data_IF_049294796189
#
_entry.id   IF_049294796189
#
_cell.length_a   1.000
_cell.length_b   1.000
_cell.length_c   1.000
_cell.angle_alpha   90.00
_cell.angle_beta   90.00
_cell.angle_gamma   90.00
#
_symmetry.space_group_name_H-M   'P 1'
#
loop_
_entity.id
_entity.type
_entity.pdbx_description
1 polymer ?
#
# COMPACT_ATOMS: atom_id res chain seq x y z
N UNK A 1 16.14 8.58 7.18
CA UNK A 1 15.66 9.68 6.49
C UNK A 1 15.55 8.66 5.01
N UNK A 2 15.89 7.14 5.09
CA UNK A 2 16.04 6.19 3.83
C UNK A 2 14.56 5.07 3.11
N UNK A 3 13.59 5.01 4.66
CA UNK A 3 12.26 5.03 4.32
C UNK A 3 11.52 5.88 3.83
N UNK A 4 11.81 7.13 3.61
CA UNK A 4 11.34 8.28 2.91
C UNK A 4 11.08 8.34 1.63
N UNK A 5 12.79 8.04 1.25
CA UNK A 5 13.19 7.90 0.02
C UNK A 5 12.54 6.90 -1.06
N UNK A 6 12.43 5.40 0.10
CA UNK A 6 12.23 4.48 -0.66
C UNK A 6 10.64 4.46 -1.40
N UNK A 7 9.78 5.16 -0.33
CA UNK A 7 8.72 5.51 -0.66
C UNK A 7 7.93 6.43 -1.39
N UNK A 8 9.34 7.65 -1.73
CA UNK A 8 8.83 8.77 -2.95
C UNK A 8 9.70 8.02 -4.26
N UNK A 9 10.55 6.96 -4.08
CA UNK A 9 11.16 6.17 -5.24
C UNK A 9 9.75 5.45 -5.88
N UNK A 10 9.16 4.82 -5.20
CA UNK A 10 8.27 4.23 -5.06
C UNK A 10 6.84 4.88 -5.85
N UNK A 11 6.26 5.94 -5.55
CA UNK A 11 5.94 6.94 -6.07
C UNK A 11 6.02 7.21 -7.37
N UNK A 12 7.34 7.53 -7.90
CA UNK A 12 7.83 7.73 -9.22
C UNK A 12 7.63 6.29 -9.91
N UNK A 13 7.67 5.00 -9.80
CA UNK A 13 7.27 4.07 -10.76
C UNK A 13 5.43 3.95 -10.64
N UNK A 14 4.92 3.82 -9.75
CA UNK A 14 3.76 4.10 -9.49
C UNK A 14 3.11 5.35 -10.57
N UNK A 15 3.62 6.30 -10.62
CA UNK A 15 3.46 7.32 -11.40
C UNK A 15 3.72 6.73 -12.83
N UNK A 16 4.95 6.47 -13.65
CA UNK A 16 5.29 6.06 -14.43
C UNK A 16 4.82 4.92 -15.09
N UNK A 17 4.09 3.96 -13.86
CA UNK A 17 3.15 2.61 -14.43
C UNK A 17 1.52 3.31 -14.89
N UNK A 18 1.34 4.34 -14.22
CA UNK A 18 0.31 4.68 -14.74
C UNK A 18 0.54 5.38 -16.02
N UNK A 19 1.20 5.96 -16.54
CA UNK A 19 1.59 6.82 -17.77
C UNK A 19 1.61 5.78 -18.62
N UNK A 20 2.78 4.67 -18.55
CA UNK A 20 2.85 3.69 -19.56
C UNK A 20 1.48 2.48 -19.50
N UNK A 21 0.45 2.44 -19.01
CA UNK A 21 -0.63 1.94 -19.42
C UNK A 21 -1.34 2.91 -20.15
N UNK A 22 -1.74 4.12 -19.74
CA UNK A 22 -2.24 5.22 -20.82
C UNK A 22 -1.83 4.33 -22.25
N UNK A 23 -0.21 4.98 -22.41
CA UNK A 23 0.42 4.73 -23.54
C UNK A 23 0.20 3.09 -24.24
N UNK A 24 0.14 2.34 -23.66
CA UNK A 24 -0.30 0.95 -24.03
C UNK A 24 -1.97 1.02 -24.50
N UNK A 25 -2.60 1.50 -24.02
CA UNK A 25 -4.31 2.06 -24.34
C UNK A 25 -3.67 2.83 -25.85
N UNK A 26 -2.86 3.77 -26.17
CA UNK A 26 -2.88 4.71 -27.44
C UNK A 26 -2.10 3.87 -28.22
N UNK A 27 -1.29 2.84 -27.98
CA UNK A 27 -0.78 1.89 -29.09
C UNK A 27 -1.58 1.02 -29.24
N UNK A 28 -2.34 0.33 -28.52
CA UNK A 28 -3.47 -0.60 -29.26
C UNK A 28 -4.30 -0.21 -29.67
N UNK A 29 -4.73 0.97 -29.99
CA UNK A 29 -5.69 2.08 -30.72
C UNK A 29 -4.83 2.12 -31.91
N UNK A 30 -4.06 2.30 -32.30
CA UNK A 30 -2.78 2.55 -33.55
C UNK A 30 -2.32 1.58 -34.17
N UNK A 31 -2.69 0.08 -33.31
CA UNK A 31 -2.36 -0.67 -34.54
C UNK A 31 -0.68 -1.38 -34.21
N UNK A 32 0.19 -0.63 -33.61
CA UNK A 32 1.20 -0.99 -34.31
C UNK A 32 2.07 -2.11 -33.19
N UNK A 33 2.22 -3.17 -34.26
CA UNK A 33 2.61 -4.29 -32.90
C UNK A 33 4.19 -4.26 -32.56
N UNK A 34 5.02 -3.37 -32.45
CA UNK A 34 6.11 -3.18 -32.34
C UNK A 34 6.27 -2.21 -31.09
N UNK A 35 5.53 -1.34 -30.64
CA UNK A 35 4.60 -0.36 -29.93
C UNK A 35 4.34 -0.73 -29.12
N UNK A 36 3.40 -1.61 -29.11
CA UNK A 36 2.29 -2.87 -28.25
C UNK A 36 3.38 -3.42 -27.35
N UNK A 37 4.20 -3.97 -27.93
CA UNK A 37 5.04 -4.74 -27.13
C UNK A 37 5.74 -4.20 -26.32
N UNK A 38 6.64 -3.12 -26.76
CA UNK A 38 7.49 -2.09 -26.22
C UNK A 38 6.85 -1.51 -24.48
N UNK A 39 5.46 -1.02 -24.66
CA UNK A 39 4.29 -0.54 -24.02
C UNK A 39 3.92 -1.37 -22.55
N UNK A 40 4.36 -2.53 -23.63
CA UNK A 40 3.26 -3.47 -22.30
C UNK A 40 4.91 -3.96 -21.67
N UNK A 41 5.58 -4.35 -22.10
CA UNK A 41 7.00 -4.82 -21.15
C UNK A 41 7.33 -3.28 -19.96
N UNK A 42 7.42 -2.21 -20.68
CA UNK A 42 7.25 -1.11 -19.82
C UNK A 42 6.41 -0.94 -18.89
N UNK A 43 5.46 -1.42 -19.49
CA UNK A 43 4.00 -1.63 -17.79
C UNK A 43 4.51 -2.80 -17.01
N UNK A 44 4.99 -3.88 -17.48
CA UNK A 44 5.29 -5.17 -16.71
C UNK A 44 6.76 -4.49 -15.44
N UNK A 45 7.94 -3.95 -16.39
CA UNK A 45 9.03 -3.41 -15.33
C UNK A 45 8.53 -2.24 -14.25
N UNK A 46 7.66 -1.70 -14.79
CA UNK A 46 7.20 -0.13 -14.01
C UNK A 46 6.58 -1.22 -12.92
N UNK A 47 5.80 -2.19 -13.14
CA UNK A 47 4.84 -2.62 -11.86
C UNK A 47 5.88 -3.85 -11.22
N UNK A 48 6.52 -4.38 -11.33
CA UNK A 48 7.14 -4.85 -10.87
C UNK A 48 8.32 -4.35 -10.04
N UNK A 49 8.93 -2.89 -10.64
CA UNK A 49 9.76 -2.14 -9.69
C UNK A 49 8.89 -1.58 -8.54
N UNK A 50 7.52 -1.35 -8.91
CA UNK A 50 6.95 -0.56 -7.68
C UNK A 50 6.19 -1.47 -6.60
N UNK A 51 6.11 -2.67 -7.09
CA UNK A 51 5.54 -3.89 -6.41
C UNK A 51 6.67 -4.31 -5.46
N UNK A 52 8.29 -4.22 -5.85
CA UNK A 52 9.90 -4.97 -5.20
C UNK A 52 9.96 -3.59 -4.34
N UNK A 53 9.78 -2.24 -4.31
CA UNK A 53 9.59 -1.54 -3.38
C UNK A 53 8.59 -1.18 -2.18
N UNK A 54 7.41 -1.45 -2.68
CA UNK A 54 6.37 -2.33 -1.27
C UNK A 54 6.73 -2.84 -0.59
N UNK A 55 7.12 -4.04 -1.02
CA UNK A 55 7.31 -5.46 -0.23
C UNK A 55 8.88 -4.74 0.71
N UNK A 56 9.69 -3.86 0.39
CA UNK A 56 10.71 -3.52 1.50
C UNK A 56 10.20 -2.49 2.12
N UNK A 57 8.74 -1.66 1.52
CA UNK A 57 8.32 -0.86 2.27
C UNK A 57 7.67 -1.30 3.37
N UNK A 58 6.87 -2.41 3.29
CA UNK A 58 6.30 -3.04 4.54
C UNK A 58 7.00 -3.85 5.47
N UNK A 59 8.34 -4.30 4.97
CA UNK A 59 10.00 -4.91 5.65
C UNK A 59 10.01 -4.45 6.45
N UNK A 60 9.95 -2.70 6.77
CA UNK A 60 10.46 -1.46 7.88
C UNK A 60 9.53 -1.75 8.95
N UNK A 61 8.37 -2.11 8.90
CA UNK A 61 7.68 -2.42 10.03
C UNK A 61 7.77 -3.32 10.86
N UNK A 62 7.58 -4.76 9.88
CA UNK A 62 8.38 -6.10 10.48
C UNK A 62 9.77 -6.33 11.51
N UNK A 63 11.11 -4.88 10.38
CA UNK A 63 11.82 -5.33 10.50
C UNK A 63 12.15 -4.74 11.82
N UNK A 64 11.65 -3.89 12.66
CA UNK A 64 11.72 -3.33 13.79
C UNK A 64 11.35 -4.00 15.03
N UNK A 65 10.49 -4.92 14.90
CA UNK A 65 9.95 -6.13 15.81
C UNK A 65 11.04 -7.94 15.83
N UNK A 66 11.97 -7.05 14.75
CA UNK A 66 12.57 -8.65 14.86
C UNK A 66 13.53 -9.19 15.68
N UNK A 67 13.33 -10.38 15.98
CA UNK A 67 14.53 -10.83 17.39
C UNK A 67 15.93 -10.52 16.57
N UNK A 68 17.08 -9.86 16.82
CA UNK A 68 18.34 -9.56 16.64
C UNK A 68 17.91 -8.38 15.40
N UNK A 69 17.68 -7.63 15.23
CA UNK A 69 17.23 -6.84 14.84
C UNK A 69 18.36 -5.24 15.36
N UNK A 70 19.22 -4.92 14.27
CA UNK A 70 19.96 -3.86 15.13
C UNK A 70 19.38 -2.47 15.81
N UNK A 71 18.41 -1.98 14.99
CA UNK A 71 17.15 -1.28 15.61
C UNK A 71 16.20 -1.92 15.93
N UNK A 72 15.90 -3.03 16.85
CA UNK A 72 14.68 -3.30 17.53
C UNK A 72 14.12 -2.31 18.56
N UNK A 73 12.64 -1.86 18.32
CA UNK A 73 11.81 -1.52 19.36
C UNK A 73 10.77 -1.74 19.37
N UNK A 74 10.02 -2.34 20.79
CA UNK A 74 8.62 -2.30 20.65
C UNK A 74 7.62 -1.58 20.54
N UNK A 75 8.64 -0.53 21.25
CA UNK A 75 7.45 0.47 21.66
C UNK A 75 6.86 1.44 20.15
N UNK A 76 8.20 1.58 19.45
CA UNK A 76 8.01 2.02 17.99
C UNK A 76 6.98 1.72 17.43
N UNK A 77 7.06 -0.11 17.43
CA UNK A 77 5.47 -0.80 16.71
C UNK A 77 4.90 -0.77 17.25
N UNK A 78 4.82 -0.73 18.28
CA UNK A 78 3.20 -0.24 19.25
C UNK A 78 2.73 1.16 18.63
N UNK A 79 3.13 2.20 18.72
CA UNK A 79 2.92 3.26 18.35
C UNK A 79 2.61 3.62 17.18
N UNK A 80 2.75 2.77 15.79
CA UNK A 80 2.69 2.34 14.84
C UNK A 80 1.38 1.69 14.52
N UNK A 81 1.78 1.12 15.46
CA UNK A 81 -0.11 -0.65 15.42
C UNK A 81 -0.97 0.60 15.69
N UNK A 82 -0.89 1.04 17.02
CA UNK A 82 -2.20 1.82 17.57
C UNK A 82 -2.25 2.93 17.12
N UNK A 83 -2.17 3.93 16.15
CA UNK A 83 -1.97 4.91 15.45
C UNK A 83 -2.71 4.78 14.27
N UNK A 84 -2.37 3.23 13.48
CA UNK A 84 -2.62 3.37 12.45
C UNK A 84 -4.40 2.23 12.50
N UNK A 85 -4.65 1.59 14.11
CA UNK A 85 -6.16 1.54 14.13
C UNK A 85 -6.55 2.40 14.74
N UNK A 86 -6.43 3.45 15.37
CA UNK A 86 -7.12 4.50 15.62
C UNK A 86 -7.78 5.49 14.09
N UNK A 87 -6.51 5.67 13.51
CA UNK A 87 -6.91 6.19 11.82
C UNK A 87 -8.34 5.24 11.53
N UNK A 88 -7.99 4.07 11.55
CA UNK A 88 -9.05 3.50 10.29
C UNK A 88 -10.39 2.97 11.50
N UNK A 89 -10.08 3.38 12.89
CA UNK A 89 -11.52 3.37 13.18
C UNK A 89 -12.70 4.62 13.00
N UNK A 90 -11.66 5.68 13.11
CA UNK A 90 -12.09 6.60 12.84
C UNK A 90 -12.89 7.09 11.81
N UNK A 91 -12.27 6.34 10.61
CA UNK A 91 -13.03 6.51 9.36
C UNK A 91 -13.93 5.41 9.42
N UNK A 92 -13.86 4.42 9.93
CA UNK A 92 -15.05 3.40 10.24
C UNK A 92 -16.47 4.20 11.02
N UNK A 93 -16.22 5.12 12.21
CA UNK A 93 -17.20 5.82 12.90
C UNK A 93 -17.66 6.90 11.78
N UNK A 94 -16.56 7.73 11.08
CA UNK A 94 -17.34 8.52 10.10
C UNK A 94 -18.11 7.88 8.72
N UNK A 95 -17.34 6.75 8.20
CA UNK A 95 -18.11 6.16 7.69
C UNK A 95 -19.78 5.45 7.52
N UNK A 96 -20.01 4.98 8.72
CA UNK A 96 -21.10 4.42 9.49
C UNK A 96 -21.59 5.25 9.52
N UNK A 97 -21.70 7.03 10.31
CA UNK A 97 -22.85 8.23 9.86
C UNK A 97 -23.53 8.10 8.44
N UNK A 98 -22.76 7.64 7.60
CA UNK A 98 -23.26 8.21 6.04
C UNK A 98 -23.82 6.88 5.25
N UNK A 99 -23.34 5.99 5.84
CA UNK A 99 -23.71 4.97 4.85
C UNK A 99 -23.20 3.43 5.56
N UNK A 100 -23.35 2.27 5.21
CA UNK A 100 -23.16 1.10 6.11
C UNK A 100 -21.30 0.29 5.50
N UNK A 101 -20.79 0.17 6.45
CA UNK A 101 -19.17 -0.54 6.21
C UNK A 101 -19.60 -1.97 5.87
N UNK A 102 -19.01 -2.54 5.73
CA UNK A 102 -18.94 -4.14 5.33
C UNK A 102 -17.93 -4.99 5.66
N UNK A 103 -16.98 -4.67 5.66
CA UNK A 103 -15.34 -4.88 5.93
C UNK A 103 -14.54 -4.21 6.05
N UNK A 104 -13.26 -3.97 7.12
CA UNK A 104 -12.15 -3.02 8.03
C UNK A 104 -11.39 -4.58 8.00
N UNK A 105 -10.22 -3.07 7.31
CA UNK A 105 -8.60 -4.21 6.86
C UNK A 105 -8.04 -3.09 7.79
N UNK A 106 -6.39 -3.52 7.54
CA UNK A 106 -5.48 -2.51 8.11
C UNK A 106 -5.53 -1.50 7.41
N UNK A 107 -5.72 -1.19 6.31
CA UNK A 107 -5.57 -0.19 5.41
C UNK A 107 -6.68 0.52 5.01
N UNK A 108 -7.92 -0.38 5.40
CA UNK A 108 -9.14 0.01 4.00
C UNK A 108 -10.28 -0.08 4.60
N UNK A 109 -11.30 0.59 4.05
CA UNK A 109 -12.41 -0.01 4.23
C UNK A 109 -13.20 -0.21 3.05
N UNK A 110 -14.15 -1.37 2.95
CA UNK A 110 -15.38 -1.81 2.36
C UNK A 110 -16.80 -1.16 2.74
N UNK A 111 -17.10 -0.56 1.97
CA UNK A 111 -18.26 0.12 2.23
C UNK A 111 -19.59 0.50 1.32
N UNK A 112 -20.81 0.79 1.54
CA UNK A 112 -21.72 1.00 0.67
C UNK A 112 -22.33 2.31 1.05
N UNK A 113 -22.38 3.58 0.17
CA UNK A 113 -23.39 4.64 0.50
C UNK A 113 -24.17 5.08 -0.17
N UNK A 114 -25.44 5.81 -0.11
CA UNK A 114 -26.44 6.09 -0.47
C UNK A 114 -26.27 6.58 -2.00
N UNK A 115 -26.80 6.59 -3.03
CA UNK A 115 -26.52 6.86 -4.36
C UNK A 115 -26.88 8.33 -4.49
N UNK A 116 -27.32 8.95 -3.44
CA UNK A 116 -27.32 10.70 -3.46
C UNK A 116 -26.29 11.14 -2.62
N UNK A 117 -25.37 10.16 -2.48
CA UNK A 117 -23.54 10.43 -1.95
C UNK A 117 -22.89 11.04 -3.15
N UNK A 118 -22.07 12.46 -2.97
CA UNK A 118 -21.12 13.00 -3.96
C UNK A 118 -19.99 11.98 -4.04
N UNK A 119 -19.56 11.34 -5.47
CA UNK A 119 -18.66 11.09 -5.87
C UNK A 119 -17.86 11.56 -6.21
N UNK A 120 -17.74 12.01 -7.80
CA UNK A 120 -16.68 12.18 -8.14
C UNK A 120 -17.20 13.89 -9.06
N UNK A 121 -16.08 15.08 -8.31
CA UNK A 121 -15.80 16.43 -8.99
C UNK A 121 -14.90 16.35 -9.93
N UNK A 122 -15.11 16.99 -11.18
CA UNK A 122 -13.80 17.36 -12.17
C UNK A 122 -13.63 18.96 -12.42
N UNK A 123 -13.02 19.24 -11.24
CA UNK A 123 -12.59 20.76 -11.42
C UNK A 123 -11.53 21.23 -12.49
N UNK A 124 -11.96 22.49 -13.45
CA UNK A 124 -11.03 22.71 -14.74
C UNK A 124 -9.92 24.12 -13.49
N UNK A 125 -9.35 23.67 -14.28
CA UNK A 125 -7.82 24.33 -13.18
C UNK A 125 -7.63 25.83 -14.65
N UNK A 126 -6.97 26.81 -14.27
CA UNK A 126 -7.22 28.48 -14.81
C UNK A 126 -6.22 27.61 -16.17
N UNK A 127 -4.66 26.76 -15.55
CA UNK A 127 -3.98 26.13 -16.54
C UNK A 127 -4.88 25.06 -17.93
N UNK A 128 -5.94 25.01 -17.52
CA UNK A 128 -6.72 24.25 -18.57
C UNK A 128 -6.86 22.38 -18.48
N UNK A 129 -6.02 22.40 -16.84
CA UNK A 129 -5.95 20.90 -16.94
C UNK A 129 -7.53 20.42 -16.18
N UNK A 130 -7.74 19.27 -16.39
CA UNK A 130 -8.94 18.69 -15.11
C UNK A 130 -8.32 17.91 -14.35
N UNK A 131 -8.51 18.22 -12.81
CA UNK A 131 -8.47 17.70 -12.14
C UNK A 131 -10.04 17.05 -11.48
N UNK A 132 -9.35 16.12 -11.37
CA UNK A 132 -10.88 14.93 -10.30
C UNK A 132 -10.28 14.69 -8.87
N UNK A 133 -11.24 14.93 -8.51
CA UNK A 133 -11.35 14.64 -7.37
C UNK A 133 -12.37 13.67 -6.65
N UNK A 134 -12.52 12.91 -5.88
CA UNK A 134 -13.53 11.59 -4.97
C UNK A 134 -13.43 12.15 -3.92
N UNK A 135 -14.72 12.94 -3.57
CA UNK A 135 -15.10 13.51 -2.36
C UNK A 135 -15.35 12.88 -1.19
N UNK A 136 -15.44 11.10 -0.90
CA UNK A 136 -15.44 10.24 -0.21
C UNK A 136 -13.96 10.28 0.16
N UNK A 137 -13.27 10.39 -0.15
CA UNK A 137 -11.77 10.06 -0.45
C UNK A 137 -11.04 11.62 0.09
N UNK A 138 -11.63 12.57 -0.12
CA UNK A 138 -11.07 13.85 0.26
C UNK A 138 -11.59 14.39 1.80
N UNK A 139 -12.89 14.02 1.72
CA UNK A 139 -13.31 14.05 3.12
C UNK A 139 -12.51 13.07 4.25
N UNK A 140 -12.04 11.89 4.30
CA UNK A 140 -11.28 10.99 5.23
C UNK A 140 -10.55 11.61 5.16
N UNK A 141 -9.34 11.78 4.18
CA UNK A 141 -8.25 12.23 4.21
C UNK A 141 -7.91 13.48 5.21
N UNK A 142 -9.43 14.69 4.82
CA UNK A 142 -9.70 16.13 5.96
C UNK A 142 -9.47 15.37 7.45
N UNK A 143 -10.13 14.51 7.61
CA UNK A 143 -10.33 13.82 9.08
C UNK A 143 -9.16 13.52 9.69
N UNK A 144 -8.39 12.37 8.90
CA UNK A 144 -7.02 12.12 8.92
C UNK A 144 -5.72 13.59 9.32
N UNK A 145 -6.13 14.50 8.14
CA UNK A 145 -5.24 15.53 8.03
C UNK A 145 -5.29 16.71 9.76
N UNK A 146 -6.85 16.59 9.77
CA UNK A 146 -7.06 17.33 11.37
C UNK A 146 -7.01 16.38 12.75
N UNK A 147 -6.70 15.19 12.42
CA UNK A 147 -6.71 14.62 13.68
C UNK A 147 -5.25 13.97 13.96
N UNK A 148 -4.22 13.92 12.62
CA UNK A 148 -3.32 13.31 13.35
C UNK A 148 -1.96 13.38 12.20
N UNK A 149 -2.17 15.29 11.99
CA UNK A 149 -1.01 16.22 11.73
C UNK A 149 -0.23 16.10 12.62
N UNK A 150 1.33 16.05 12.49
CA UNK A 150 2.34 16.06 13.90
C UNK A 150 3.04 17.69 13.65
N UNK A 151 2.74 18.38 14.27
CA UNK A 151 2.72 19.83 14.12
C UNK A 151 4.28 20.65 14.88
N UNK A 152 4.78 19.00 15.64
CA UNK A 152 6.01 19.21 16.34
C UNK A 152 7.14 18.44 15.67
N UNK A 153 7.41 17.95 13.96
CA UNK A 153 7.72 17.96 13.27
C UNK A 153 9.02 18.64 13.27
N UNK A 154 10.26 18.25 13.39
CA UNK A 154 11.62 19.27 13.54
C UNK A 154 12.69 18.92 12.30
N UNK A 155 12.96 20.16 11.68
CA UNK A 155 14.19 19.73 10.21
C UNK A 155 15.43 20.13 11.22
N UNK A 156 16.47 19.36 10.79
CA UNK A 156 18.24 20.06 10.94
C UNK A 156 17.66 20.94 9.63
N UNK A 157 18.47 22.51 10.08
CA UNK A 157 19.00 23.55 9.47
C UNK A 157 20.10 23.75 9.16
N UNK A 158 21.00 23.07 8.68
CA UNK A 158 22.72 23.89 8.93
C UNK A 158 22.87 24.87 7.91
N UNK A 159 22.83 26.18 8.76
CA UNK A 159 23.05 27.51 8.31
C UNK A 159 24.93 27.52 8.18
N UNK A 160 25.51 28.48 7.74
CA UNK A 160 27.03 28.40 7.17
C UNK A 160 27.66 28.19 8.44
N UNK A 161 27.20 29.21 9.53
CA UNK A 161 27.65 29.19 11.01
C UNK A 161 27.21 28.96 12.42
N UNK A 162 26.19 28.47 12.48
CA UNK A 162 25.41 27.50 13.47
C UNK A 162 24.44 26.20 12.82
N UNK A 163 24.29 25.00 13.93
CA UNK A 163 23.22 24.33 13.93
C UNK A 163 21.89 24.43 14.06
N UNK A 164 20.86 24.87 13.48
CA UNK A 164 19.50 25.13 13.99
C UNK A 164 18.70 24.48 13.30
N UNK A 165 17.16 24.24 14.38
CA UNK A 165 16.36 23.87 14.10
C UNK A 165 14.97 24.03 13.99
N UNK A 166 14.20 23.93 12.49
CA UNK A 166 13.53 24.58 12.39
C UNK A 166 11.97 23.75 11.95
N UNK A 167 11.10 23.98 13.25
CA UNK A 167 9.79 23.38 12.88
C UNK A 167 9.18 23.56 11.24
N UNK A 168 9.23 22.42 10.94
CA UNK A 168 8.63 22.30 9.96
C UNK A 168 6.89 22.17 10.19
N UNK A 169 6.23 23.04 9.76
CA UNK A 169 5.03 23.04 9.71
C UNK A 169 4.95 22.85 8.85
N UNK A 170 3.78 21.39 8.97
CA UNK A 170 3.42 20.28 8.19
C UNK A 170 3.04 21.29 6.66
N UNK A 171 4.15 21.31 6.04
CA UNK A 171 3.58 21.71 4.18
C UNK A 171 2.40 20.19 3.51
N UNK A 172 1.33 20.60 3.38
CA UNK A 172 0.35 19.59 3.00
C UNK A 172 1.00 19.53 1.52
N UNK A 173 1.81 20.50 1.03
CA UNK A 173 2.39 20.07 -0.50
C UNK A 173 3.19 18.82 -0.54
N UNK A 174 4.00 18.90 0.61
CA UNK A 174 4.34 17.54 0.50
C UNK A 174 4.05 16.23 0.62
N UNK A 175 2.83 16.09 1.78
CA UNK A 175 2.37 15.09 1.96
C UNK A 175 1.11 15.04 0.66
N UNK A 176 1.99 13.73 -0.35
CA UNK A 176 1.38 13.11 -1.20
C UNK A 176 -0.30 12.47 -0.46
N UNK A 177 -1.48 13.12 -0.94
CA UNK A 177 -2.45 12.01 -0.23
C UNK A 177 -2.16 10.75 0.20
N UNK A 178 -2.25 10.59 1.92
CA UNK A 178 -2.97 9.06 2.40
C UNK A 178 -4.44 8.72 1.24
N UNK A 179 -3.97 7.53 0.57
CA UNK A 179 -4.45 6.63 0.04
C UNK A 179 -5.70 6.29 0.36
N UNK A 180 -6.57 6.59 1.51
CA UNK A 180 -7.57 6.26 1.96
C UNK A 180 -8.21 5.27 1.31
N UNK A 181 -7.91 4.08 0.78
CA UNK A 181 -8.10 3.93 -0.78
C UNK A 181 -9.29 3.59 -0.51
N UNK A 182 -10.61 3.62 -0.07
CA UNK A 182 -12.13 3.53 0.12
C UNK A 182 -12.03 2.73 -1.55
N UNK A 183 -12.45 1.48 -1.20
CA UNK A 183 -12.37 0.88 -2.29
C UNK A 183 -14.09 0.60 -2.71
N UNK A 184 -14.87 1.84 -3.47
CA UNK A 184 -16.33 1.24 -4.05
C UNK A 184 -15.79 -0.14 -4.94
N UNK A 185 -16.23 -0.91 -4.12
CA UNK A 185 -16.98 -2.44 -4.66
C UNK A 185 -17.54 -2.33 -5.94
N UNK A 186 -17.50 -2.88 -7.60
CA UNK A 186 -18.44 -2.91 -8.29
C UNK A 186 -19.47 -4.03 -7.37
N UNK A 187 -20.83 -3.30 -7.68
CA UNK A 187 -22.16 -3.96 -7.51
C UNK A 187 -22.19 -4.24 -9.25
N UNK A 188 -22.38 -5.84 -9.44
CA UNK A 188 -23.48 -6.25 -10.58
C UNK A 188 -24.65 -6.41 -9.21
N UNK A 189 -25.78 -6.36 -10.55
CA UNK A 189 -27.00 -6.42 -10.06
C UNK A 189 -28.24 -7.46 -9.12
N UNK A 190 -26.85 -8.54 -8.90
CA UNK A 190 -27.30 -9.81 -7.87
C UNK A 190 -26.38 -9.41 -6.89
N UNK A 191 -25.79 -8.26 -6.18
CA UNK A 191 -25.32 -8.14 -4.42
C UNK A 191 -24.19 -8.98 -4.20
N UNK A 192 -23.29 -9.56 -5.43
CA UNK A 192 -22.30 -10.64 -5.09
C UNK A 192 -20.94 -9.85 -5.20
N UNK A 193 -20.12 -9.92 -4.48
CA UNK A 193 -18.40 -8.74 -4.49
C UNK A 193 -17.70 -9.87 -4.99
N UNK A 194 -17.34 -10.17 -6.22
CA UNK A 194 -16.00 -10.68 -6.81
C UNK A 194 -15.09 -9.52 -7.29
N UNK A 195 -13.88 -9.42 -6.36
CA UNK A 195 -13.64 -8.03 -6.67
C UNK A 195 -11.41 -9.36 -7.24
N UNK A 196 -11.36 -8.25 -8.51
CA UNK A 196 -10.00 -8.66 -8.54
C UNK A 196 -8.85 -8.37 -7.45
N UNK A 197 -9.26 -8.35 -6.50
CA UNK A 197 -8.49 -8.39 -5.19
C UNK A 197 -8.39 -9.51 -4.64
N UNK A 198 -9.87 -10.28 -4.40
CA UNK A 198 -9.49 -11.89 -4.32
C UNK A 198 -9.17 -13.14 -5.23
N UNK A 199 -9.04 -12.45 -6.61
CA UNK A 199 -8.35 -13.27 -7.52
C UNK A 199 -6.75 -13.15 -7.71
N UNK A 200 -6.70 -11.63 -7.27
CA UNK A 200 -4.94 -11.41 -7.32
C UNK A 200 -3.91 -12.22 -5.65
N UNK A 201 -5.32 -12.17 -4.88
CA UNK A 201 -4.62 -13.05 -3.54
C UNK A 201 -4.68 -14.21 -4.26
N UNK A 202 -5.77 -14.67 -4.77
CA UNK A 202 -5.69 -16.47 -5.13
C UNK A 202 -4.73 -16.11 -5.72
N UNK A 203 -4.48 -15.77 -6.96
CA UNK A 203 -2.78 -15.99 -7.91
C UNK A 203 -1.27 -15.70 -7.30
N UNK A 204 -1.70 -14.69 -5.99
CA UNK A 204 -0.03 -14.85 -5.22
C UNK A 204 -0.16 -16.33 -3.96
N UNK A 205 -1.36 -16.51 -3.93
CA UNK A 205 -1.19 -17.91 -2.77
C UNK A 205 -0.66 -18.69 -3.84
N UNK A 206 -1.24 -18.75 -5.22
CA UNK A 206 -1.39 -20.31 -6.17
C UNK A 206 -0.07 -19.92 -6.26
N UNK A 207 1.10 -18.66 -6.71
CA UNK A 207 2.23 -18.66 -6.77
C UNK A 207 3.37 -19.00 -5.85
N UNK A 208 2.71 -18.88 -4.65
CA UNK A 208 3.57 -19.76 -3.84
C UNK A 208 3.77 -21.10 -3.08
N UNK A 209 2.49 -21.39 -3.94
CA UNK A 209 1.88 -23.19 -3.83
C UNK A 209 3.34 -23.21 -4.56
N UNK A 210 3.12 -23.41 -5.75
CA UNK A 210 4.30 -23.36 -6.91
C UNK A 210 5.54 -23.14 -6.69
N UNK A 211 5.90 -22.15 -5.79
CA UNK A 211 7.24 -22.08 -5.32
C UNK A 211 7.78 -23.01 -4.41
N UNK A 212 6.88 -23.18 -3.26
CA UNK A 212 7.05 -24.28 -2.23
C UNK A 212 7.43 -25.83 -3.06
N UNK A 213 6.11 -25.90 -4.07
CA UNK A 213 6.22 -27.69 -4.81
C UNK A 213 7.78 -27.45 -5.71
N UNK A 214 8.30 -26.38 -6.10
CA UNK A 214 9.90 -26.47 -7.04
C UNK A 214 10.48 -26.96 -5.79
N UNK A 215 10.44 -26.08 -4.50
CA UNK A 215 11.29 -25.92 -4.04
C UNK A 215 11.72 -27.74 -2.64
N UNK A 216 10.28 -28.17 -3.07
CA UNK A 216 10.18 -29.15 -2.43
C UNK A 216 10.72 -30.38 -3.79
N UNK A 217 10.44 -30.46 -4.86
CA UNK A 217 11.32 -31.25 -5.75
C UNK A 217 12.81 -30.86 -6.35
N UNK A 218 13.05 -29.50 -5.98
CA UNK A 218 14.82 -29.16 -5.60
C UNK A 218 15.47 -30.12 -4.96
N UNK A 219 14.45 -30.72 -3.49
CA UNK A 219 15.03 -31.08 -2.05
C UNK A 219 15.70 -32.74 -2.52
N UNK A 220 14.92 -33.22 -3.58
CA UNK A 220 14.65 -34.48 -3.45
C UNK A 220 16.32 -35.10 -4.46
N UNK A 221 17.23 -34.24 -5.15
CA UNK A 221 18.13 -34.52 -5.50
C UNK A 221 19.59 -34.63 -4.66
N UNK A 222 19.44 -34.17 -3.97
CA UNK A 222 20.88 -34.19 -2.75
C UNK A 222 20.44 -34.75 -1.60
N UNK A 223 21.23 -35.89 -1.46
CA UNK A 223 21.73 -36.45 -0.06
C UNK A 223 21.37 -37.11 0.29
N UNK A 224 22.20 -38.76 0.10
CA UNK A 224 21.97 -39.92 0.87
C UNK A 224 22.50 -40.08 1.89
N UNK A 225 21.78 -39.74 3.15
CA UNK A 225 22.31 -39.80 4.99
C UNK A 225 21.38 -40.71 5.20
N UNK A 226 21.56 -41.74 6.65
CA UNK A 226 20.30 -42.58 7.08
C UNK A 226 19.73 -41.44 8.98
N UNK A 227 18.94 -42.20 8.41
CA UNK A 227 18.03 -41.54 9.58
C UNK A 227 18.35 -41.41 10.94
N UNK A 228 18.55 -40.69 12.03
CA UNK A 228 18.68 -40.26 13.41
C UNK A 228 16.88 -40.38 14.31
N UNK A 229 16.94 -41.44 15.04
CA UNK A 229 15.71 -41.10 15.25
C UNK A 229 15.64 -40.29 16.72
N UNK A 230 15.30 -39.29 16.23
CA UNK A 230 14.91 -37.93 17.33
C UNK A 230 13.72 -38.48 18.36
N UNK A 231 13.97 -38.59 19.84
CA UNK A 231 13.27 -39.22 21.08
C UNK A 231 12.33 -37.92 21.27
N UNK A 232 10.81 -38.79 21.55
CA UNK A 232 9.97 -38.29 22.03
C UNK A 232 10.07 -37.88 23.17
N UNK A 233 10.41 -36.29 23.50
CA UNK A 233 9.80 -35.41 24.68
C UNK A 233 8.08 -35.35 25.14
N UNK A 234 8.34 -36.24 26.07
CA UNK A 234 6.18 -35.84 26.53
C UNK A 234 5.84 -34.42 27.61
N UNK A 235 5.14 -34.00 26.84
CA UNK A 235 4.97 -32.62 27.76
C UNK A 235 4.19 -33.32 29.00
N UNK A 236 4.82 -32.56 30.21
CA UNK A 236 4.09 -32.39 31.09
C UNK A 236 3.87 -30.69 31.61
N UNK A 237 2.80 -30.30 31.93
CA UNK A 237 2.20 -29.57 32.65
C UNK A 237 2.23 -29.72 34.29
N UNK A 238 1.97 -29.08 35.16
CA UNK A 238 2.44 -27.47 35.08
C UNK A 238 3.16 -26.63 35.56
#
# INVERSE_FOLDING_TARGET
MEKKNFRDKRYEYKGLNKTWKGKLAEAKSSGNSMKIQEAQDMVVLYDSLQLAHKSILNSFYGYVMRKGARWYSMEMAGVVTYTGAKIIQNARILVEKIGRPLELDTEGIWCVLPGSCPENFTFKTKVGKKLTISYPCVMLNVDVARNNTNDQYQLLFRGTNCMDFTLAKGNLDRYKNISTRLKLGPFEEDGLVRTASTERQRQQVLMSQNLLDLANHAGHRTGHGHPVPLGRQQLEEP
#
